data_IF_790148531219
#
_entry.id   IF_790148531219
#
_cell.length_a   1.000
_cell.length_b   1.000
_cell.length_c   1.000
_cell.angle_alpha   90.00
_cell.angle_beta   90.00
_cell.angle_gamma   90.00
#
_symmetry.space_group_name_H-M   'P 1'
#
loop_
_entity.id
_entity.type
_entity.pdbx_description
1 polymer ?
#
# COMPACT_ATOMS: atom_id res chain seq x y z
N UNK A 1 0.09 -8.74 -9.59
CA UNK A 1 -0.27 -8.32 -8.16
C UNK A 1 -0.07 -9.14 -7.07
N UNK A 2 1.05 -9.01 -6.28
CA UNK A 2 1.82 -9.69 -5.12
C UNK A 2 0.61 -9.09 -4.07
N UNK A 3 -0.25 -9.85 -3.30
CA UNK A 3 -0.61 -9.18 -1.68
C UNK A 3 -0.34 -10.10 -0.90
N UNK A 4 -0.45 -9.41 0.30
CA UNK A 4 0.43 -9.50 1.86
C UNK A 4 -0.08 -8.78 2.78
N UNK A 5 -0.74 -10.15 3.77
CA UNK A 5 -1.53 -9.29 4.63
C UNK A 5 -0.54 -9.00 5.91
N UNK A 6 -0.86 -7.93 6.87
CA UNK A 6 -0.26 -7.71 7.73
C UNK A 6 1.44 -6.76 7.49
N UNK A 7 1.79 -6.73 6.44
CA UNK A 7 2.98 -6.47 5.86
C UNK A 7 3.15 -4.89 6.40
N UNK A 8 4.59 -4.96 7.39
CA UNK A 8 5.06 -3.66 7.83
C UNK A 8 5.38 -2.59 7.12
N UNK A 9 5.13 -1.59 7.34
CA UNK A 9 5.12 -0.18 6.65
C UNK A 9 6.53 0.33 6.52
N UNK A 10 7.01 0.20 7.66
CA UNK A 10 8.65 0.42 7.86
C UNK A 10 9.42 -0.47 6.99
N UNK A 11 9.42 -1.13 6.60
CA UNK A 11 9.78 -1.45 5.35
C UNK A 11 9.57 -0.86 4.15
N UNK A 12 8.78 0.06 3.95
CA UNK A 12 8.70 0.87 3.08
C UNK A 12 8.81 1.97 2.78
N UNK A 13 9.06 2.67 3.75
CA UNK A 13 9.23 4.06 4.39
C UNK A 13 10.70 4.31 4.26
N UNK A 14 11.34 5.76 4.31
CA UNK A 14 12.61 6.15 4.55
C UNK A 14 12.62 6.14 5.78
N UNK A 15 12.10 6.74 6.40
CA UNK A 15 12.07 6.91 7.64
C UNK A 15 12.15 5.84 8.84
N UNK A 16 11.53 4.36 8.16
CA UNK A 16 11.85 3.15 8.72
C UNK A 16 10.85 3.21 9.88
N UNK A 17 9.84 4.01 9.72
CA UNK A 17 8.71 3.65 10.81
C UNK A 17 7.27 3.64 10.17
N UNK A 18 6.29 2.77 10.71
CA UNK A 18 4.77 2.35 10.27
C UNK A 18 4.82 0.98 10.78
N UNK A 19 3.86 0.44 11.15
CA UNK A 19 2.66 -0.59 11.73
C UNK A 19 2.45 -1.38 10.47
N UNK A 20 1.55 -2.36 10.24
CA UNK A 20 1.13 -3.05 9.83
C UNK A 20 -0.19 -2.18 8.81
N UNK A 21 -0.14 -2.67 7.40
CA UNK A 21 -1.20 -2.75 6.92
C UNK A 21 -2.06 -3.70 6.64
N UNK A 22 -3.46 -3.80 6.39
CA UNK A 22 -4.16 -4.68 6.51
C UNK A 22 -4.02 -5.63 5.65
N UNK A 23 -3.96 -5.01 4.00
CA UNK A 23 -3.70 -5.88 3.27
C UNK A 23 -2.20 -4.78 1.98
N UNK A 24 -1.63 -5.12 1.96
CA UNK A 24 -0.46 -4.36 1.03
C UNK A 24 -0.39 -5.28 -0.38
N UNK A 25 -0.71 -4.79 -1.68
CA UNK A 25 -0.75 -5.07 -2.57
C UNK A 25 0.25 -4.29 -3.48
N UNK A 26 1.37 -4.88 -4.30
CA UNK A 26 2.07 -4.83 -5.47
C UNK A 26 1.89 -4.44 -6.60
N UNK A 27 1.77 -3.26 -7.58
CA UNK A 27 1.62 -3.27 -8.46
C UNK A 27 2.64 -3.14 -9.70
N UNK A 28 2.63 -4.03 -10.17
CA UNK A 28 4.13 -3.59 -11.44
C UNK A 28 3.83 -3.42 -12.81
N UNK A 29 2.50 -3.01 -13.13
CA UNK A 29 2.05 -2.43 -14.35
C UNK A 29 0.85 -1.78 -14.32
N UNK A 30 0.77 -0.43 -15.15
CA UNK A 30 -0.28 0.47 -14.70
C UNK A 30 -1.53 -0.03 -15.04
N UNK A 31 -1.88 -1.36 -15.90
CA UNK A 31 -2.97 -1.82 -15.60
C UNK A 31 -3.46 -2.48 -14.47
N UNK A 32 -2.21 -3.38 -13.91
CA UNK A 32 -2.19 -4.04 -12.61
C UNK A 32 -2.68 -2.81 -11.79
N UNK A 33 -2.56 -1.41 -11.52
CA UNK A 33 -2.35 -0.31 -10.31
C UNK A 33 -3.90 0.17 -10.79
N UNK A 34 -4.73 0.33 -12.27
CA UNK A 34 -5.59 0.72 -11.91
C UNK A 34 -7.11 -0.38 -11.92
N UNK A 35 -6.59 -1.44 -12.23
CA UNK A 35 -7.81 -2.51 -11.53
C UNK A 35 -7.70 -2.64 -10.56
N UNK A 36 -6.64 -2.59 -9.44
CA UNK A 36 -6.39 -2.66 -7.95
C UNK A 36 -7.06 -1.38 -7.46
N UNK A 37 -7.00 -0.45 -7.55
CA UNK A 37 -7.68 0.51 -6.93
C UNK A 37 -8.58 1.01 -7.34
N UNK A 38 -9.21 0.50 -8.61
CA UNK A 38 -10.87 0.32 -8.86
C UNK A 38 -11.56 -0.51 -8.18
N UNK A 39 -11.07 -1.80 -8.18
CA UNK A 39 -11.87 -2.51 -6.96
C UNK A 39 -11.51 -2.24 -5.71
N UNK A 40 -10.99 -1.85 -5.08
CA UNK A 40 -10.91 -1.51 -4.02
C UNK A 40 -12.02 -0.15 -3.70
N UNK A 41 -12.03 0.74 -4.88
CA UNK A 41 -12.91 2.10 -4.52
C UNK A 41 -14.17 1.63 -4.57
N UNK A 42 -14.76 0.10 -5.48
CA UNK A 42 -16.08 -0.80 -5.83
C UNK A 42 -16.51 -1.25 -4.39
N UNK A 43 -15.58 -1.23 -3.53
CA UNK A 43 -15.85 -2.08 -2.09
C UNK A 43 -16.06 -1.02 -1.09
N UNK A 44 -15.28 0.29 -1.18
CA UNK A 44 -15.48 1.25 -0.31
C UNK A 44 -13.96 1.03 0.84
N UNK A 45 -13.31 0.45 0.41
CA UNK A 45 -12.03 -0.19 1.36
C UNK A 45 -11.18 1.24 1.16
N UNK A 46 -10.62 1.24 1.96
CA UNK A 46 -9.67 2.48 2.67
C UNK A 46 -8.09 2.14 1.82
N UNK A 47 -8.14 3.47 0.57
CA UNK A 47 -6.65 2.83 0.20
C UNK A 47 -5.49 3.77 0.48
N UNK A 48 -4.44 3.45 0.78
CA UNK A 48 -2.83 3.81 0.78
C UNK A 48 -2.16 4.13 -0.85
N UNK A 49 -2.01 4.98 -1.65
CA UNK A 49 -1.05 4.96 -2.26
C UNK A 49 0.17 5.02 -2.43
N UNK A 50 0.93 3.79 -2.31
CA UNK A 50 2.24 4.03 -1.90
C UNK A 50 3.41 3.89 -3.01
N UNK A 51 4.06 5.26 -3.00
CA UNK A 51 5.34 5.32 -4.28
C UNK A 51 6.19 5.05 -3.05
N UNK A 52 7.58 5.42 -3.35
CA UNK A 52 8.59 4.88 -2.91
C UNK A 52 8.89 5.36 -1.30
N UNK A 53 7.75 5.72 -0.47
CA UNK A 53 7.74 5.94 1.09
C UNK A 53 8.82 7.27 1.38
N UNK A 54 9.11 8.16 0.51
CA UNK A 54 10.60 9.14 1.10
C UNK A 54 9.74 10.40 1.98
N UNK A 55 8.23 10.77 2.08
CA UNK A 55 7.79 11.82 2.76
C UNK A 55 6.18 10.65 3.08
N UNK A 56 6.17 9.85 3.65
CA UNK A 56 5.40 9.47 4.89
C UNK A 56 6.23 9.00 5.95
N UNK A 57 5.07 9.44 7.51
CA UNK A 57 5.07 9.35 8.77
C UNK A 57 3.56 8.30 8.76
N UNK A 58 4.06 7.15 9.04
CA UNK A 58 2.81 6.05 9.17
C UNK A 58 3.20 5.70 10.83
N UNK A 59 1.97 5.71 11.71
CA UNK A 59 1.62 5.39 12.68
C UNK A 59 2.23 3.44 13.29
N UNK A 60 2.41 3.51 14.62
CA UNK A 60 3.16 2.07 14.98
C UNK A 60 1.86 1.09 14.94
N UNK A 61 0.37 1.81 15.36
CA UNK A 61 -0.85 0.49 14.57
C UNK A 61 -1.06 0.92 13.06
N UNK A 62 -0.09 1.06 12.34
CA UNK A 62 -0.50 0.68 10.84
C UNK A 62 -1.46 1.38 10.22
N UNK A 63 -1.52 0.80 9.55
CA UNK A 63 -2.89 1.24 8.35
C UNK A 63 -4.12 0.37 8.16
N UNK A 64 -5.18 0.62 8.72
CA UNK A 64 -6.36 -0.25 8.65
C UNK A 64 -7.34 -0.32 7.42
N UNK A 65 -6.32 -0.71 6.30
CA UNK A 65 -7.05 -0.74 4.77
C UNK A 65 -5.88 -0.89 4.04
N UNK A 66 -6.40 -1.17 2.59
CA UNK A 66 -4.95 -1.78 1.80
C UNK A 66 -4.29 -1.09 1.22
N UNK A 67 -2.85 -1.18 1.42
CA UNK A 67 -1.70 -0.19 0.46
C UNK A 67 -1.79 -0.45 -0.87
N UNK A 68 -1.61 0.40 -1.41
CA UNK A 68 -1.32 -0.30 -3.04
C UNK A 68 0.23 0.95 -3.37
N UNK A 69 1.06 0.04 -3.45
CA UNK A 69 2.33 -0.14 -3.97
C UNK A 69 2.73 -0.04 -5.69
N UNK A 70 3.14 1.27 -5.94
CA UNK A 70 3.37 1.65 -7.48
C UNK A 70 4.96 1.19 -7.98
N UNK A 71 4.96 0.00 -8.43
CA UNK A 71 6.04 -0.35 -8.66
C UNK A 71 6.00 -0.80 -10.18
N UNK A 72 5.39 0.56 -10.88
CA UNK A 72 5.09 0.54 -12.40
C UNK A 72 6.43 0.65 -12.99
N UNK A 73 7.62 0.40 -13.85
CA UNK A 73 8.55 1.21 -14.91
C UNK A 73 7.75 2.14 -15.86
#
# INVERSE_FOLDING_TARGET
>A
MLTRAGERLASWTTLRVGGPAADFVEATTRPALYDAVGALDDCATPVLVLGGGSNLVVADDGFDGTVVRVATA
#
